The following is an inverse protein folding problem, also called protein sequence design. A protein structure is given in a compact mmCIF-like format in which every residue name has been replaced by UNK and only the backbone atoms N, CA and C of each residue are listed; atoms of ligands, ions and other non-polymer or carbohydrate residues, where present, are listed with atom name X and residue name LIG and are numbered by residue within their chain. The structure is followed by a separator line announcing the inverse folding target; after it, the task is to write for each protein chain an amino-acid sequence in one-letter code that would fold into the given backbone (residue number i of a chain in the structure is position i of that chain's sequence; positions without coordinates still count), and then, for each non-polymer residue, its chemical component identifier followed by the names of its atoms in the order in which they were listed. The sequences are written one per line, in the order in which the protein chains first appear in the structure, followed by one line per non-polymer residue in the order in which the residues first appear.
data_IF_657679420069
#
_entry.id   IF_657679420069
#
_cell.length_a   1.000
_cell.length_b   1.000
_cell.length_c   1.000
_cell.angle_alpha   90.00
_cell.angle_beta   90.00
_cell.angle_gamma   90.00
#
_symmetry.space_group_name_H-M   'P 1'
#
loop_
_entity.id
_entity.type
_entity.pdbx_description
1 polymer ?
#
# COMPACT_ATOMS: atom_id res chain seq x y z
N UNK A 1 -2.83 -17.31 -21.46
CA UNK A 1 -3.24 -17.45 -19.75
C UNK A 1 -2.14 -17.03 -19.07
N UNK A 2 -2.36 -15.83 -18.45
CA UNK A 2 -1.70 -14.99 -17.86
C UNK A 2 -1.54 -15.33 -16.49
N UNK A 3 -0.38 -15.38 -15.70
CA UNK A 3 -0.55 -15.60 -14.20
C UNK A 3 -1.24 -15.03 -13.36
N UNK A 4 -1.92 -14.32 -14.01
CA UNK A 4 -2.72 -12.65 -12.83
C UNK A 4 -4.23 -12.93 -13.57
N UNK A 5 -4.69 -13.97 -14.23
CA UNK A 5 -6.14 -13.46 -14.81
C UNK A 5 -7.24 -14.15 -13.98
N UNK A 6 -6.72 -14.67 -12.81
CA UNK A 6 -7.47 -14.74 -11.96
C UNK A 6 -7.79 -13.46 -10.97
N UNK A 7 -7.20 -12.09 -11.40
CA UNK A 7 -6.84 -10.96 -10.27
C UNK A 7 -7.85 -9.98 -10.54
N UNK A 8 -8.39 -9.98 -11.78
CA UNK A 8 -8.92 -9.39 -13.11
C UNK A 8 -8.61 -7.77 -13.20
N UNK A 9 -7.40 -7.96 -13.13
CA UNK A 9 -6.64 -6.94 -13.70
C UNK A 9 -7.12 -5.89 -15.19
N UNK A 10 -7.06 -4.90 -14.88
CA UNK A 10 -7.00 -4.18 -16.06
C UNK A 10 -5.27 -4.37 -16.83
N UNK A 11 -5.82 -5.03 -18.55
CA UNK A 11 -4.11 -5.11 -19.01
C UNK A 11 -3.39 -3.86 -19.20
N UNK A 12 -4.26 -2.68 -19.44
CA UNK A 12 -3.21 -1.50 -19.29
C UNK A 12 -2.72 -0.39 -17.73
N UNK A 13 -2.84 -1.90 -16.60
CA UNK A 13 -2.28 -1.48 -15.47
C UNK A 13 -1.27 -2.94 -15.38
N UNK A 14 -1.06 -3.72 -16.38
CA UNK A 14 0.13 -4.83 -16.15
C UNK A 14 1.08 -4.63 -16.48
N UNK A 15 2.35 -4.39 -16.50
CA UNK A 15 3.26 -3.67 -16.52
C UNK A 15 4.42 -4.99 -16.71
N UNK A 16 4.88 -6.02 -17.82
CA UNK A 16 5.49 -7.16 -18.16
C UNK A 16 6.94 -7.42 -18.32
N UNK A 17 7.51 -6.11 -18.55
CA UNK A 17 8.39 -5.68 -18.24
C UNK A 17 8.95 -3.90 -18.15
N UNK A 18 8.81 -4.33 -16.36
CA UNK A 18 8.89 -2.71 -15.78
C UNK A 18 9.91 -2.13 -16.22
N UNK A 19 10.06 -0.74 -16.58
CA UNK A 19 11.08 0.08 -16.57
C UNK A 19 10.64 1.43 -15.48
N UNK A 20 11.85 2.50 -15.60
CA UNK A 20 11.15 3.36 -14.89
C UNK A 20 10.58 4.09 -15.65
N UNK A 21 10.34 4.12 -16.76
CA UNK A 21 9.15 4.57 -17.58
C UNK A 21 7.79 4.08 -16.94
N UNK A 22 7.43 2.85 -16.51
CA UNK A 22 6.71 1.89 -16.14
C UNK A 22 5.65 3.30 -15.07
N UNK A 23 7.08 3.33 -14.27
CA UNK A 23 6.54 3.80 -12.89
C UNK A 23 6.27 5.30 -13.09
N UNK A 24 7.00 5.80 -13.80
CA UNK A 24 6.35 7.12 -14.43
C UNK A 24 5.26 7.35 -14.55
N UNK A 25 4.72 6.33 -15.57
CA UNK A 25 3.43 6.00 -15.90
C UNK A 25 2.32 5.82 -14.81
N UNK A 26 2.72 4.96 -14.23
CA UNK A 26 1.92 5.03 -12.63
C UNK A 26 1.63 5.58 -11.87
N UNK A 27 3.08 6.65 -11.32
CA UNK A 27 2.72 7.75 -10.91
C UNK A 27 2.24 8.69 -11.35
N UNK A 28 1.74 9.00 -12.82
CA UNK A 28 1.55 9.88 -13.42
C UNK A 28 -0.37 9.59 -13.35
N UNK A 29 -0.38 8.27 -13.91
CA UNK A 29 -2.12 7.60 -13.50
C UNK A 29 -2.65 8.39 -11.87
N UNK A 30 -1.85 7.73 -11.23
CA UNK A 30 -2.10 8.10 -9.43
C UNK A 30 -2.67 9.66 -8.91
N UNK A 31 -1.35 10.32 -10.01
CA UNK A 31 -1.28 12.00 -9.67
C UNK A 31 -2.84 12.54 -10.37
N UNK A 32 -2.93 12.04 -11.40
CA UNK A 32 -4.15 12.22 -12.69
C UNK A 32 -5.50 12.15 -11.52
N UNK A 33 -5.95 10.68 -11.10
CA UNK A 33 -7.22 10.39 -10.79
C UNK A 33 -7.38 11.21 -8.96
N UNK A 34 -6.65 11.60 -8.72
CA UNK A 34 -6.33 12.07 -7.12
C UNK A 34 -6.51 13.43 -7.87
N UNK A 35 -6.25 14.22 -8.87
CA UNK A 35 -6.53 15.72 -9.00
C UNK A 35 -7.92 15.16 -9.84
N UNK A 36 -8.86 14.23 -10.51
CA UNK A 36 -9.65 14.39 -10.81
C UNK A 36 -10.88 14.28 -9.95
N UNK A 37 -10.43 13.59 -8.54
CA UNK A 37 -11.27 13.55 -7.31
C UNK A 37 -11.46 15.32 -6.57
N UNK A 38 -10.23 15.79 -6.56
CA UNK A 38 -10.42 16.94 -6.38
C UNK A 38 -11.30 17.95 -7.19
N UNK A 39 -11.09 18.17 -7.97
CA UNK A 39 -12.44 18.52 -9.00
C UNK A 39 -13.66 18.46 -8.72
N UNK A 40 -13.81 16.90 -8.99
CA UNK A 40 -15.15 15.93 -8.21
C UNK A 40 -15.77 17.12 -7.00
N UNK A 41 -14.62 16.80 -5.82
CA UNK A 41 -15.28 17.50 -4.14
C UNK A 41 -15.40 19.05 -4.44
N UNK A 42 -15.06 19.96 -5.67
CA UNK A 42 -15.16 21.19 -5.98
C UNK A 42 -16.28 21.75 -6.64
N UNK A 43 -16.31 20.54 -7.38
CA UNK A 43 -17.95 20.87 -7.94
C UNK A 43 -18.66 20.25 -6.98
N UNK A 44 -18.96 19.66 -6.51
CA UNK A 44 -19.66 18.93 -5.58
C UNK A 44 -20.14 20.02 -4.38
N UNK A 45 -18.93 20.47 -3.74
CA UNK A 45 -18.65 21.65 -2.86
C UNK A 45 -19.87 23.28 -3.91
N UNK A 46 -19.51 23.08 -4.61
CA UNK A 46 -19.87 24.32 -5.74
C UNK A 46 -21.62 23.77 -6.00
N UNK A 47 -22.18 23.36 -6.29
CA UNK A 47 -23.44 22.51 -6.74
C UNK A 47 -24.39 22.58 -5.56
N UNK A 48 -23.54 22.05 -3.86
CA UNK A 48 -24.18 22.33 -2.96
C UNK A 48 -24.58 23.92 -2.55
N UNK A 49 -23.80 24.62 -2.59
CA UNK A 49 -23.85 25.90 -2.21
C UNK A 49 -24.88 26.53 -3.14
N UNK A 50 -25.02 26.24 -4.20
CA UNK A 50 -26.06 27.02 -5.15
C UNK A 50 -27.41 26.22 -4.81
N UNK A 51 -27.40 25.02 -4.78
CA UNK A 51 -29.04 24.34 -4.73
C UNK A 51 -29.40 25.19 -2.78
N UNK A 52 -28.54 25.02 -1.90
CA UNK A 52 -28.71 25.81 -0.98
C UNK A 52 -29.36 27.86 -1.54
N UNK A 53 -28.73 27.87 -1.79
CA UNK A 53 -29.35 29.35 -2.30
C UNK A 53 -30.33 29.48 -3.05
N UNK A 54 -30.48 28.64 -4.01
CA UNK A 54 -31.69 28.54 -4.91
C UNK A 54 -32.68 28.08 -3.92
N UNK A 55 -32.75 27.11 -2.77
CA UNK A 55 -33.79 27.34 -1.93
C UNK A 55 -34.18 27.94 -1.03
N UNK A 56 -33.47 28.99 -0.67
CA UNK A 56 -33.49 30.07 0.35
C UNK A 56 -33.83 31.40 -0.65
N UNK A 57 -33.41 31.61 -1.52
CA UNK A 57 -33.86 33.02 -2.10
C UNK A 57 -34.06 32.41 -3.58
N UNK A 58 -34.47 31.54 -4.28
CA UNK A 58 -35.20 32.03 -5.54
C UNK A 58 -34.45 31.46 -6.21
N UNK A 59 -34.46 31.32 -8.22
CA UNK A 59 -33.58 31.27 -9.15
C UNK A 59 -33.43 32.76 -9.29
N UNK A 60 -33.86 33.47 -9.52
CA UNK A 60 -33.36 35.12 -9.80
C UNK A 60 -32.19 35.32 -9.29
N UNK A 61 -31.97 34.52 -7.71
CA UNK A 61 -30.89 35.06 -6.91
C UNK A 61 -29.47 34.55 -7.30
N UNK A 62 -29.28 33.56 -8.16
CA UNK A 62 -28.41 32.59 -8.91
C UNK A 62 -28.05 33.33 -9.88
N UNK A 63 -26.43 33.74 -10.59
CA UNK A 63 -25.82 34.03 -11.52
C UNK A 63 -26.41 33.02 -12.35
N UNK A 64 -25.83 33.43 -14.20
CA UNK A 64 -25.95 32.64 -15.33
C UNK A 64 -25.22 31.47 -14.92
N UNK A 65 -23.87 31.29 -14.65
CA UNK A 65 -22.86 30.57 -14.19
C UNK A 65 -23.40 29.38 -12.91
N UNK A 66 -24.16 29.83 -12.36
CA UNK A 66 -24.83 28.87 -10.97
C UNK A 66 -25.51 28.10 -11.98
N UNK A 67 -26.73 28.91 -12.29
CA UNK A 67 -27.85 28.01 -13.14
C UNK A 67 -27.24 27.22 -14.06
N UNK A 68 -26.24 27.90 -15.18
CA UNK A 68 -25.89 26.47 -15.89
C UNK A 68 -24.92 25.29 -15.19
N UNK A 69 -24.46 25.30 -14.06
CA UNK A 69 -23.90 24.61 -12.77
C UNK A 69 -25.04 23.63 -12.24
N UNK A 70 -25.81 24.00 -11.94
CA UNK A 70 -27.22 22.78 -11.12
C UNK A 70 -27.89 22.15 -12.52
N UNK A 71 -28.09 22.77 -13.67
CA UNK A 71 -29.00 22.37 -15.10
C UNK A 71 -27.75 21.33 -15.26
N UNK A 72 -26.27 21.60 -15.06
CA UNK A 72 -25.65 20.04 -16.04
C UNK A 72 -26.11 18.80 -14.74
N UNK A 73 -26.35 18.83 -13.72
CA UNK A 73 -27.29 18.02 -12.89
C UNK A 73 -28.49 17.55 -12.52
N UNK A 74 -28.88 18.37 -13.25
CA UNK A 74 -30.65 18.50 -13.62
C UNK A 74 -30.71 18.55 -12.53
N UNK A 75 -30.21 19.86 -11.23
CA UNK A 75 -31.06 19.97 -10.36
C UNK A 75 -31.35 18.86 -9.11
N UNK A 76 -30.31 18.02 -9.19
CA UNK A 76 -30.58 17.18 -8.08
C UNK A 76 -28.83 16.37 -8.22
N UNK A 77 -28.49 16.78 -6.58
CA UNK A 77 -26.73 16.00 -6.06
C UNK A 77 -27.02 14.75 -6.36
N UNK A 78 -27.82 13.99 -6.86
CA UNK A 78 -27.43 12.63 -6.89
C UNK A 78 -27.28 11.94 -8.70
N UNK A 79 -26.96 13.18 -9.25
CA UNK A 79 -27.07 13.32 -11.20
C UNK A 79 -25.38 13.64 -11.33
N UNK A 80 -24.35 14.64 -10.04
CA UNK A 80 -23.19 14.64 -9.77
C UNK A 80 -22.49 13.19 -9.38
N UNK A 81 -21.63 12.17 -10.50
CA UNK A 81 -21.32 11.22 -10.36
C UNK A 81 -20.41 11.05 -10.62
N UNK A 82 -19.14 10.57 -9.34
CA UNK A 82 -17.84 10.39 -9.51
C UNK A 82 -17.29 8.69 -10.54
N UNK A 83 -16.22 9.27 -10.59
CA UNK A 83 -15.66 7.58 -11.26
C UNK A 83 -15.76 6.59 -10.89
N UNK A 84 -16.43 6.63 -9.76
CA UNK A 84 -16.50 5.08 -8.76
C UNK A 84 -17.69 5.12 -7.88
N UNK A 85 -18.18 4.30 -7.89
CA UNK A 85 -19.45 3.54 -7.33
C UNK A 85 -19.60 4.28 -5.89
N UNK A 86 -19.06 4.71 -5.13
CA UNK A 86 -18.91 5.34 -3.78
C UNK A 86 -17.65 7.00 -3.67
N UNK A 87 -18.19 8.05 -3.35
CA UNK A 87 -18.25 9.02 -3.40
C UNK A 87 -16.81 8.93 -2.17
N UNK A 88 -15.84 8.10 -2.50
CA UNK A 88 -14.78 8.06 -1.82
C UNK A 88 -13.36 8.48 -2.30
N UNK A 89 -12.19 9.03 -1.58
CA UNK A 89 -10.72 9.53 -2.45
C UNK A 89 -10.53 7.54 -2.85
N UNK A 90 -9.85 8.07 -4.55
CA UNK A 90 -9.07 7.32 -5.11
C UNK A 90 -8.36 6.57 -4.14
N UNK A 91 -8.06 4.96 -4.31
CA UNK A 91 -6.89 4.32 -3.16
C UNK A 91 -6.32 3.46 -4.24
N UNK A 92 -5.16 3.18 -4.37
CA UNK A 92 -4.03 2.45 -5.07
C UNK A 92 -3.44 1.18 -4.82
N UNK A 93 -2.92 0.01 -5.07
CA UNK A 93 -2.99 -1.05 -4.70
C UNK A 93 -1.31 -1.40 -6.10
N UNK A 94 -0.38 -0.80 -5.49
CA UNK A 94 0.89 -0.90 -6.77
C UNK A 94 1.79 -2.04 -6.04
N UNK A 95 1.81 -3.44 -6.41
CA UNK A 95 2.22 -4.48 -6.96
C UNK A 95 3.61 -4.56 -7.86
N UNK A 96 4.53 -5.12 -6.69
CA UNK A 96 5.71 -5.12 -7.55
C UNK A 96 6.60 -6.30 -7.46
N UNK A 97 6.43 -7.28 -8.69
CA UNK A 97 7.62 -8.47 -8.43
C UNK A 97 8.18 -8.53 -9.28
N UNK A 98 9.22 -9.11 -8.35
CA UNK A 98 10.69 -9.87 -8.56
C UNK A 98 11.40 -8.52 -9.26
N UNK A 99 11.17 -7.47 -9.27
CA UNK A 99 12.04 -6.26 -9.85
C UNK A 99 13.44 -6.28 -8.87
N UNK A 100 13.93 -7.23 -8.51
CA UNK A 100 14.66 -6.87 -7.37
C UNK A 100 16.12 -5.81 -7.78
N UNK A 101 16.18 -6.30 -8.93
CA UNK A 101 17.35 -6.36 -9.98
C UNK A 101 17.04 -5.28 -10.64
N UNK A 102 16.08 -4.62 -10.75
CA UNK A 102 15.37 -3.98 -11.86
C UNK A 102 16.38 -2.07 -11.43
N UNK A 103 16.07 -1.16 -12.74
CA UNK A 103 16.67 -0.05 -12.12
C UNK A 103 15.42 0.98 -11.40
N UNK A 104 14.66 0.47 -11.74
CA UNK A 104 13.08 0.95 -10.07
C UNK A 104 13.63 0.83 -8.87
N UNK A 105 14.09 0.18 -8.40
CA UNK A 105 15.38 0.03 -7.05
C UNK A 105 16.30 1.04 -6.65
N UNK A 106 16.56 1.69 -7.79
CA UNK A 106 18.01 2.31 -8.61
C UNK A 106 18.14 3.78 -7.00
N UNK A 107 18.92 3.89 -6.11
CA UNK A 107 18.96 5.01 -5.39
C UNK A 107 19.06 6.22 -6.01
N UNK A 108 19.08 6.78 -6.93
CA UNK A 108 18.78 7.99 -7.92
C UNK A 108 17.89 9.12 -7.25
N UNK A 109 18.22 10.25 -6.41
CA UNK A 109 17.59 10.95 -6.43
C UNK A 109 16.25 11.39 -7.06
N UNK A 110 16.68 11.11 -8.42
CA UNK A 110 15.38 11.76 -9.85
C UNK A 110 14.35 9.97 -9.73
N UNK A 111 14.64 9.32 -8.87
CA UNK A 111 13.65 8.48 -8.71
C UNK A 111 12.47 8.22 -8.26
N UNK A 112 11.19 9.19 -9.57
CA UNK A 112 9.84 8.96 -8.49
C UNK A 112 9.24 7.22 -7.83
N UNK A 113 9.59 6.66 -7.95
CA UNK A 113 9.58 5.55 -7.34
C UNK A 113 9.45 5.65 -5.85
N UNK A 114 10.95 5.67 -5.41
CA UNK A 114 11.69 6.40 -4.31
C UNK A 114 10.67 7.40 -3.68
N UNK A 115 10.37 8.40 -4.18
CA UNK A 115 9.23 9.37 -3.83
C UNK A 115 7.95 9.03 -3.31
N UNK A 116 7.45 7.95 -4.32
CA UNK A 116 5.94 7.46 -3.89
C UNK A 116 6.16 6.73 -3.20
N UNK A 117 6.91 6.04 -2.66
CA UNK A 117 7.45 5.12 -1.71
C UNK A 117 7.61 5.95 -0.41
N UNK A 118 8.04 6.54 -0.34
CA UNK A 118 8.17 7.83 1.25
C UNK A 118 6.95 8.19 1.25
N UNK A 119 6.00 8.82 0.20
CA UNK A 119 4.50 9.66 0.30
C UNK A 119 3.59 8.96 0.06
N UNK A 120 3.85 7.56 0.12
CA UNK A 120 2.26 6.43 -0.44
C UNK A 120 1.32 6.45 -0.04
N UNK A 121 1.16 6.84 2.03
CA UNK A 121 -0.21 7.33 2.57
C UNK A 121 -0.30 8.77 2.26
N UNK A 122 0.46 9.78 1.45
CA UNK A 122 -0.32 11.10 1.11
C UNK A 122 -1.15 10.93 0.16
N UNK A 123 -0.95 9.97 -0.90
CA UNK A 123 -1.76 9.13 -1.98
C UNK A 123 -2.70 8.31 -2.15
N UNK A 124 -3.02 7.61 -0.96
CA UNK A 124 -3.60 7.02 -0.20
C UNK A 124 -2.96 5.66 -1.35
N UNK A 125 -1.75 5.01 -1.58
CA UNK A 125 -1.67 4.02 -1.93
C UNK A 125 -0.84 3.01 -1.27
N UNK A 126 -1.39 2.18 -1.57
CA UNK A 126 -0.04 0.74 -0.75
C UNK A 126 0.68 0.19 -1.44
N UNK A 127 1.85 0.20 -1.18
CA UNK A 127 3.00 -0.86 -2.16
C UNK A 127 3.69 -1.79 -1.43
N UNK A 128 3.17 -3.06 -2.26
CA UNK A 128 3.31 -4.25 -1.68
C UNK A 128 4.82 -4.87 -2.88
N UNK A 129 5.80 -5.06 -2.31
CA UNK A 129 7.21 -5.66 -2.96
C UNK A 129 7.71 -6.66 -2.56
N UNK A 130 7.66 -7.55 -3.66
CA UNK A 130 7.67 -8.95 -3.36
C UNK A 130 9.32 -9.70 -4.43
N UNK A 131 10.26 -9.27 -3.41
CA UNK A 131 11.52 -9.78 -3.63
C UNK A 131 12.09 -11.09 -3.36
N UNK A 132 12.87 -11.62 -3.81
CA UNK A 132 13.62 -12.58 -3.70
C UNK A 132 14.91 -12.50 -2.42
N UNK A 133 15.32 -10.98 -2.92
CA UNK A 133 16.89 -10.80 -2.42
C UNK A 133 16.40 -9.52 -1.19
N UNK A 134 16.12 -9.76 0.24
CA UNK A 134 15.48 -8.80 0.69
C UNK A 134 17.09 -7.50 1.19
N UNK A 135 18.49 -8.01 1.12
CA UNK A 135 19.06 -6.90 1.29
C UNK A 135 19.43 -6.36 -0.05
N UNK A 136 20.15 -6.95 -0.90
CA UNK A 136 20.68 -6.71 -2.11
C UNK A 136 19.85 -5.86 -3.01
N UNK A 137 18.56 -6.64 -3.13
CA UNK A 137 17.55 -6.19 -3.89
C UNK A 137 16.33 -4.93 -3.30
N UNK A 138 16.38 -5.01 -2.41
CA UNK A 138 15.23 -3.60 -1.62
C UNK A 138 16.30 -2.65 -1.01
N UNK A 139 16.40 -1.31 -1.70
CA UNK A 139 17.51 -0.58 -0.60
C UNK A 139 16.96 0.13 0.79
N UNK A 140 18.04 -0.04 1.32
CA UNK A 140 18.02 0.13 2.88
C UNK A 140 16.77 1.27 3.51
N UNK A 141 16.59 2.59 2.45
CA UNK A 141 15.87 3.39 3.12
C UNK A 141 14.43 3.01 3.08
N UNK A 142 13.82 1.85 1.68
CA UNK A 142 12.71 1.21 2.13
C UNK A 142 12.76 0.52 3.20
N UNK A 143 13.32 -0.22 3.79
CA UNK A 143 13.40 -1.01 5.06
C UNK A 143 13.25 -0.78 6.11
N UNK A 144 13.87 0.25 6.35
CA UNK A 144 13.85 1.05 7.41
C UNK A 144 13.33 1.99 8.25
N UNK A 145 12.27 2.93 7.45
CA UNK A 145 11.83 3.81 7.54
C UNK A 145 9.94 3.71 6.96
N UNK A 146 9.95 2.81 5.73
CA UNK A 146 8.51 3.79 5.01
C UNK A 146 7.89 1.77 5.49
N UNK A 147 8.45 0.94 5.78
CA UNK A 147 8.14 -0.57 5.76
C UNK A 147 7.04 -0.86 6.94
N UNK A 148 6.03 -0.68 7.30
CA UNK A 148 4.43 -1.12 7.98
C UNK A 148 4.34 -2.60 7.98
N UNK A 149 4.76 -3.14 7.24
CA UNK A 149 4.52 -4.83 7.19
C UNK A 149 5.61 -5.66 6.13
N UNK A 150 6.24 -6.58 7.38
CA UNK A 150 7.13 -7.45 6.48
C UNK A 150 6.70 -8.77 6.75
N UNK A 151 6.52 -9.40 5.20
CA UNK A 151 6.35 -10.85 5.27
C UNK A 151 7.88 -11.78 4.74
N UNK A 152 7.86 -13.13 5.88
CA UNK A 152 8.91 -13.22 5.40
C UNK A 152 8.94 -14.68 5.44
N UNK A 153 9.23 -15.17 4.53
CA UNK A 153 9.16 -17.05 4.61
C UNK A 153 10.12 -17.42 4.79
N UNK A 154 10.59 -19.24 4.67
CA UNK A 154 11.24 -19.74 5.03
C UNK A 154 12.96 -19.03 4.80
N UNK A 155 13.84 -18.75 4.79
CA UNK A 155 15.30 -18.73 4.45
C UNK A 155 16.13 -19.71 5.31
N UNK A 156 17.19 -20.24 4.43
CA UNK A 156 18.42 -20.87 5.06
C UNK A 156 19.36 -20.26 5.38
N UNK A 157 19.97 -19.34 4.43
CA UNK A 157 20.85 -18.27 5.54
C UNK A 157 20.60 -17.83 6.57
N UNK A 158 21.21 -18.23 7.17
CA UNK A 158 21.44 -17.81 8.68
C UNK A 158 22.09 -16.17 8.72
N UNK A 159 23.02 -15.91 8.09
CA UNK A 159 23.12 -14.76 8.26
C UNK A 159 22.49 -13.61 7.57
N UNK A 160 22.02 -14.02 6.70
CA UNK A 160 20.73 -13.28 6.12
C UNK A 160 19.55 -13.08 7.27
N UNK A 161 19.47 -14.31 8.16
CA UNK A 161 18.26 -14.05 9.48
C UNK A 161 19.09 -13.08 10.48
N UNK A 162 20.22 -13.15 10.71
CA UNK A 162 20.81 -12.45 11.52
C UNK A 162 20.64 -10.97 11.06
N UNK A 163 21.43 -10.80 9.60
CA UNK A 163 21.10 -9.25 9.01
C UNK A 163 19.65 -8.46 9.49
N UNK A 164 18.39 -9.44 9.18
CA UNK A 164 17.40 -8.88 9.20
C UNK A 164 16.66 -8.55 10.25
N UNK A 165 16.83 -9.35 11.60
CA UNK A 165 17.36 -8.90 12.86
C UNK A 165 17.81 -7.43 13.31
N UNK A 166 18.83 -7.48 12.73
CA UNK A 166 19.58 -6.38 13.02
C UNK A 166 18.71 -5.20 12.91
N UNK A 167 18.12 -5.44 11.75
CA UNK A 167 17.10 -4.06 11.03
C UNK A 167 15.61 -3.92 11.26
N UNK A 168 14.84 -5.37 11.89
CA UNK A 168 13.98 -4.89 12.21
C UNK A 168 13.15 -5.40 14.25
N UNK A 169 14.41 -5.94 14.91
CA UNK A 169 14.01 -5.96 16.11
C UNK A 169 15.50 -5.59 17.19
N UNK A 170 14.35 -4.68 17.72
CA UNK A 170 14.81 -3.84 18.94
C UNK A 170 14.52 -4.47 20.23
N UNK A 171 13.69 -5.59 19.80
CA UNK A 171 12.91 -5.86 21.22
C UNK A 171 13.13 -7.09 21.73
N UNK A 172 13.45 -8.28 20.89
CA UNK A 172 14.02 -9.56 21.26
C UNK A 172 15.79 -9.70 21.25
N UNK A 173 16.36 -10.83 22.03
CA UNK A 173 17.43 -11.47 21.74
C UNK A 173 17.29 -12.06 20.42
N UNK A 174 18.73 -12.46 19.87
CA UNK A 174 19.01 -12.99 18.56
C UNK A 174 18.56 -14.30 18.47
N UNK A 175 18.52 -15.39 20.08
CA UNK A 175 17.81 -16.74 20.05
C UNK A 175 16.31 -16.84 20.31
N UNK A 176 15.79 -15.63 20.76
CA UNK A 176 14.31 -15.75 20.60
C UNK A 176 13.78 -15.20 19.52
N UNK A 177 15.09 -14.44 18.50
CA UNK A 177 14.42 -14.13 17.23
C UNK A 177 14.52 -15.42 16.20
N UNK A 178 15.27 -16.26 16.15
CA UNK A 178 15.55 -17.31 15.79
C UNK A 178 14.48 -18.25 15.73
N UNK A 179 13.94 -18.46 17.11
CA UNK A 179 12.57 -19.82 17.72
C UNK A 179 11.51 -18.76 16.86
N UNK A 180 11.57 -17.56 17.24
CA UNK A 180 10.35 -16.86 16.63
C UNK A 180 10.02 -17.26 15.30
N UNK A 181 10.80 -17.23 14.44
CA UNK A 181 11.72 -17.05 13.11
C UNK A 181 11.19 -18.81 12.60
N UNK A 182 11.35 -19.71 12.80
CA UNK A 182 11.47 -21.41 13.08
C UNK A 182 9.78 -21.27 13.21
N UNK A 183 9.80 -21.18 14.22
CA UNK A 183 8.09 -21.25 14.70
C UNK A 183 6.77 -20.94 13.26
N UNK A 184 7.50 -19.78 13.44
CA UNK A 184 6.43 -18.40 12.62
C UNK A 184 6.60 -19.31 10.93
N UNK A 185 7.84 -19.84 10.58
CA UNK A 185 8.16 -20.42 8.86
C UNK A 185 8.02 -22.31 9.02
N UNK A 186 7.79 -22.27 10.05
CA UNK A 186 7.60 -24.00 10.11
C UNK A 186 6.13 -24.47 9.72
N UNK A 187 6.10 -25.02 8.68
CA UNK A 187 4.88 -25.79 8.06
C UNK A 187 5.66 -26.83 7.09
N UNK A 188 4.51 -27.84 7.19
CA UNK A 188 4.78 -29.36 6.12
C UNK A 188 4.20 -28.58 5.03
N UNK A 189 3.83 -28.27 4.46
CA UNK A 189 3.14 -27.28 3.27
C UNK A 189 4.19 -26.29 2.53
N UNK A 190 4.73 -25.80 3.32
CA UNK A 190 6.13 -24.75 2.93
C UNK A 190 5.57 -23.32 2.93
N UNK A 191 4.08 -23.53 2.81
CA UNK A 191 3.11 -21.60 2.87
C UNK A 191 3.38 -21.11 4.08
N UNK A 192 3.97 -21.54 4.96
CA UNK A 192 3.89 -20.52 6.25
C UNK A 192 5.09 -19.30 6.41
N UNK A 193 4.77 -18.15 6.85
CA UNK A 193 5.72 -17.12 6.71
C UNK A 193 4.93 -16.25 8.24
N UNK A 194 6.61 -15.91 8.58
CA UNK A 194 6.21 -15.05 9.43
C UNK A 194 5.86 -13.76 9.29
N UNK A 195 5.01 -12.99 9.63
CA UNK A 195 4.67 -11.44 9.02
C UNK A 195 4.87 -10.49 10.57
N UNK A 196 5.18 -9.41 10.48
CA UNK A 196 5.56 -8.14 11.26
C UNK A 196 4.74 -6.90 10.97
N UNK A 197 4.19 -6.33 11.95
CA UNK A 197 3.50 -4.93 11.48
C UNK A 197 4.13 -4.34 12.73
N UNK A 198 4.82 -3.20 12.16
CA UNK A 198 5.80 -2.33 12.73
C UNK A 198 4.97 -1.56 13.57
N UNK A 199 3.49 -0.94 13.28
CA UNK A 199 3.06 0.24 13.84
C UNK A 199 1.84 -0.91 14.78
N UNK A 200 2.13 -2.23 15.29
CA UNK A 200 1.39 -2.60 16.48
C UNK A 200 2.24 -3.21 17.58
N UNK A 201 1.61 -2.92 18.94
CA UNK A 201 2.56 -3.04 20.01
C UNK A 201 2.57 -4.56 20.08
N UNK A 202 4.11 -4.96 20.51
CA UNK A 202 4.97 -6.12 20.58
C UNK A 202 3.51 -7.39 20.91
N UNK A 203 3.03 -7.25 22.14
CA UNK A 203 2.45 -8.87 22.72
C UNK A 203 0.82 -8.25 21.88
N UNK A 204 0.52 -7.39 20.97
CA UNK A 204 -1.14 -6.88 20.52
C UNK A 204 -1.06 -7.51 18.95
N UNK A 205 -0.31 -8.21 19.09
CA UNK A 205 -0.19 -9.02 17.31
C UNK A 205 1.13 -8.28 16.34
N UNK A 206 1.95 -7.85 16.82
CA UNK A 206 3.34 -7.11 15.97
C UNK A 206 3.53 -8.36 15.13
N UNK A 207 3.72 -9.72 15.80
CA UNK A 207 4.33 -10.59 15.50
C UNK A 207 3.34 -11.71 15.08
N UNK A 208 3.24 -12.25 14.14
CA UNK A 208 1.98 -12.98 13.45
C UNK A 208 2.64 -14.62 12.70
N UNK A 209 2.17 -15.39 12.75
CA UNK A 209 2.22 -16.82 12.00
C UNK A 209 1.13 -16.42 10.73
N UNK A 210 1.42 -16.58 9.39
CA UNK A 210 0.50 -15.95 8.40
C UNK A 210 0.00 -14.83 8.50
N UNK A 211 -1.28 -14.62 8.14
CA UNK A 211 -2.13 -13.48 8.91
C UNK A 211 -3.18 -13.70 10.16
N UNK A 212 -3.36 -14.99 10.66
CA UNK A 212 -4.21 -14.93 11.55
C UNK A 212 -3.83 -15.74 12.78
N UNK A 213 -2.45 -15.70 13.02
CA UNK A 213 -2.29 -16.32 14.44
C UNK A 213 -1.20 -15.49 15.19
N UNK A 214 -1.48 -14.81 16.25
CA UNK A 214 -0.72 -13.93 16.13
C UNK A 214 0.18 -14.49 17.67
N UNK A 215 1.28 -14.12 17.97
CA UNK A 215 2.49 -14.77 18.08
C UNK A 215 2.90 -13.73 19.56
N UNK A 216 2.78 -14.11 20.76
CA UNK A 216 3.09 -13.27 21.96
C UNK A 216 5.07 -13.67 22.48
N UNK A 217 5.19 -12.71 22.63
CA UNK A 217 6.89 -12.56 23.28
C UNK A 217 7.18 -13.51 24.33
N UNK A 218 6.04 -13.52 25.21
CA UNK A 218 6.39 -14.61 26.63
C UNK A 218 6.23 -15.67 25.81
N UNK A 219 4.99 -15.72 24.70
CA UNK A 219 4.98 -17.66 23.94
C UNK A 219 6.26 -18.30 23.50
N UNK A 220 7.20 -17.56 22.94
CA UNK A 220 8.73 -17.65 22.20
C UNK A 220 9.56 -17.84 23.05
N UNK A 221 9.56 -17.09 24.37
CA UNK A 221 10.50 -17.19 25.65
C UNK A 221 10.17 -18.81 26.64
N UNK A 222 9.47 -19.04 25.83
CA UNK A 222 8.40 -20.71 26.61
C UNK A 222 8.63 -21.47 26.00
N UNK A 223 9.10 -21.62 24.74
CA UNK A 223 9.29 -22.61 23.41
C UNK A 223 10.53 -23.01 24.26
N UNK A 224 10.51 -24.14 24.69
CA UNK A 224 11.75 -25.07 25.37
C UNK A 224 11.83 -25.42 23.97
N UNK A 225 13.51 -25.81 24.09
CA UNK A 225 14.16 -26.64 23.13
C UNK A 225 13.92 -28.01 23.93
N UNK A 226 13.84 -28.61 22.84
CA UNK A 226 13.75 -30.25 22.41
C UNK A 226 15.13 -30.46 22.37
N UNK A 227 15.96 -30.69 23.54
CA UNK A 227 17.25 -31.60 23.16
C UNK A 227 17.19 -32.56 22.09
#
# INVERSE_FOLDING_TARGET
MHYWDFLDIDEDDAYLNPAISSVNNVVAKIEEDIELYKEYLEKKQECIKVLKKLMDKGMESLTDRELLLIYSINFDLKNLKWKYDRDVPPCFCLIIDDCSHSKIFSNSGTNKFSNLALRNRHKNTTIAMMVQSYKTGVPKFLRQGNLSCLMLWRIYDQKLIDDIYQEVSNDLTIDEWKKLFEYATEAEDGHSHLTIFFDLPKNEGKYRKNLNEIISIDDVKNIRQDD
#
